data_IF_977845193725
#
_entry.id   IF_977845193725
#
_cell.length_a   1.000
_cell.length_b   1.000
_cell.length_c   1.000
_cell.angle_alpha   90.00
_cell.angle_beta   90.00
_cell.angle_gamma   90.00
#
_symmetry.space_group_name_H-M   'P 1'
#
loop_
_entity.id
_entity.type
_entity.pdbx_description
1 polymer ?
#
# COMPACT_ATOMS: atom_id res chain seq x y z
N UNK A 1 32.28 -6.94 5.41
CA UNK A 1 31.46 -6.27 5.91
C UNK A 1 31.54 -5.13 5.30
N UNK A 2 32.60 -4.72 4.34
CA UNK A 2 31.89 -3.54 2.73
C UNK A 2 30.77 -3.69 1.93
N UNK A 3 30.68 -5.55 1.64
CA UNK A 3 29.86 -5.44 0.45
C UNK A 3 28.45 -5.46 1.38
N UNK A 4 28.15 -6.05 2.35
CA UNK A 4 27.07 -5.78 3.35
C UNK A 4 26.60 -4.34 3.91
N UNK A 5 27.33 -3.28 3.93
CA UNK A 5 27.04 -2.23 4.02
C UNK A 5 26.57 -1.55 3.05
N UNK A 6 27.49 -1.85 2.00
CA UNK A 6 26.79 -1.29 0.65
C UNK A 6 25.40 -1.30 0.19
N UNK A 7 25.38 -2.77 0.51
CA UNK A 7 23.49 -3.28 -0.05
C UNK A 7 22.58 -2.91 1.18
N UNK A 8 23.08 -2.75 2.01
CA UNK A 8 22.09 -2.87 3.48
C UNK A 8 21.99 -1.33 4.69
N UNK A 9 23.12 -0.64 4.07
CA UNK A 9 23.72 0.67 4.38
C UNK A 9 22.56 1.35 4.56
N UNK A 10 21.83 1.73 3.19
CA UNK A 10 20.96 3.06 3.00
C UNK A 10 19.61 2.35 3.63
N UNK A 11 19.45 1.01 3.82
CA UNK A 11 18.27 0.67 3.97
C UNK A 11 17.89 0.62 5.97
N UNK A 12 19.22 0.74 6.73
CA UNK A 12 19.85 0.62 7.89
C UNK A 12 19.13 2.15 8.10
N UNK A 13 19.98 2.91 7.30
CA UNK A 13 19.95 4.12 7.72
C UNK A 13 18.21 5.20 7.41
N UNK A 14 17.83 4.69 6.28
CA UNK A 14 16.20 4.86 6.32
C UNK A 14 15.23 4.44 7.26
N UNK A 15 15.34 2.99 7.85
CA UNK A 15 14.88 2.33 8.68
C UNK A 15 15.20 3.40 9.95
N UNK A 16 16.12 3.66 10.45
CA UNK A 16 16.84 4.07 11.71
C UNK A 16 15.93 5.72 12.25
N UNK A 17 15.51 6.54 10.52
CA UNK A 17 14.92 7.71 10.57
C UNK A 17 13.70 7.46 10.51
N UNK A 18 13.13 6.82 9.47
CA UNK A 18 11.94 6.11 9.36
C UNK A 18 11.41 5.82 10.61
N UNK A 19 11.33 5.30 11.44
CA UNK A 19 10.76 4.78 12.95
C UNK A 19 10.78 6.12 13.90
N UNK A 20 11.28 7.19 14.39
CA UNK A 20 10.93 7.84 15.05
C UNK A 20 10.09 8.76 14.22
N UNK A 21 10.31 8.93 13.21
CA UNK A 21 9.10 10.40 12.48
C UNK A 21 8.19 9.51 12.62
N UNK A 22 8.22 8.18 11.98
CA UNK A 22 6.77 7.55 12.08
C UNK A 22 6.24 7.63 13.65
N UNK A 23 6.86 7.26 14.82
CA UNK A 23 6.70 7.14 16.17
C UNK A 23 5.84 8.90 16.25
N UNK A 24 6.85 9.59 16.25
CA UNK A 24 6.49 11.41 16.23
C UNK A 24 5.25 11.91 15.71
N UNK A 25 4.93 11.05 14.17
CA UNK A 25 3.81 11.60 13.42
C UNK A 25 2.70 10.71 14.41
N UNK A 26 2.55 9.29 14.40
CA UNK A 26 1.68 8.94 15.47
C UNK A 26 1.00 9.86 16.98
N UNK A 27 2.52 10.00 17.40
CA UNK A 27 2.52 11.06 18.79
C UNK A 27 1.44 12.53 17.96
N UNK A 28 1.67 13.02 17.57
CA UNK A 28 1.11 14.67 17.06
C UNK A 28 -0.08 14.08 16.18
N UNK A 29 -0.48 13.18 15.91
CA UNK A 29 -1.98 12.97 14.96
C UNK A 29 -2.95 12.38 16.32
N UNK A 30 -2.22 11.55 16.97
CA UNK A 30 -2.64 11.26 18.27
C UNK A 30 -3.14 12.31 19.37
N UNK A 31 -1.99 12.98 19.98
CA UNK A 31 -2.45 14.20 20.70
C UNK A 31 -3.75 15.13 19.71
N UNK A 32 -3.40 15.29 18.61
CA UNK A 32 -4.26 16.02 18.07
C UNK A 32 -6.03 15.65 17.83
N UNK A 33 -5.98 14.27 17.45
CA UNK A 33 -7.25 13.28 17.65
C UNK A 33 -7.32 13.62 18.89
N UNK A 34 -7.19 13.27 19.67
CA UNK A 34 -7.70 12.84 21.39
C UNK A 34 -7.97 14.69 21.96
N UNK A 35 -7.73 15.43 21.65
CA UNK A 35 -7.96 17.19 21.68
C UNK A 35 -9.47 17.20 20.68
N UNK A 36 -9.34 16.70 19.59
CA UNK A 36 -10.54 16.57 18.94
C UNK A 36 -11.83 15.75 19.13
N UNK A 37 -11.51 15.13 20.17
CA UNK A 37 -12.61 14.26 20.58
C UNK A 37 -13.05 13.05 20.01
N UNK A 38 -12.26 12.76 19.31
CA UNK A 38 -12.18 11.53 17.77
C UNK A 38 -12.63 10.27 19.02
N UNK A 39 -13.05 9.19 18.49
CA UNK A 39 -14.30 8.21 19.05
C UNK A 39 -12.65 7.27 19.68
N UNK A 40 -11.55 7.13 18.18
CA UNK A 40 -10.46 5.96 18.56
C UNK A 40 -9.15 6.50 17.97
N UNK A 41 -8.76 7.88 18.72
CA UNK A 41 -7.60 8.57 18.29
C UNK A 41 -6.03 7.24 17.73
N UNK A 42 -6.03 6.50 18.87
CA UNK A 42 -4.59 5.80 18.88
C UNK A 42 -4.76 4.54 17.46
N UNK A 43 -5.94 4.32 17.00
CA UNK A 43 -6.04 2.85 16.16
C UNK A 43 -5.86 3.44 14.83
N UNK A 44 -6.74 5.16 14.96
CA UNK A 44 -6.96 5.69 13.77
C UNK A 44 -5.32 6.83 13.07
N UNK A 45 -4.70 7.00 14.24
CA UNK A 45 -2.93 7.42 13.81
C UNK A 45 -2.34 6.31 13.41
N UNK A 46 -2.31 5.38 14.05
CA UNK A 46 -1.16 3.75 13.89
C UNK A 46 -1.70 3.72 12.26
N UNK A 47 -2.67 3.30 11.93
CA UNK A 47 -3.51 3.20 10.88
C UNK A 47 -3.18 3.77 9.35
N UNK A 48 -3.40 5.71 10.11
CA UNK A 48 -2.79 6.32 9.01
C UNK A 48 -1.73 6.63 8.45
N UNK A 49 -0.75 6.39 9.54
CA UNK A 49 0.62 6.51 9.48
C UNK A 49 1.73 4.83 8.90
N UNK A 50 0.76 4.13 8.82
CA UNK A 50 1.33 2.84 8.43
C UNK A 50 0.58 3.00 7.00
N UNK A 51 -0.33 3.08 6.77
CA UNK A 51 -0.86 3.16 5.25
C UNK A 51 0.08 4.27 4.54
N UNK A 52 0.53 5.69 5.20
CA UNK A 52 1.56 6.06 4.47
C UNK A 52 2.82 6.11 4.43
N UNK A 53 2.83 5.54 5.42
CA UNK A 53 4.60 4.83 5.17
C UNK A 53 4.71 3.62 4.83
N UNK A 54 3.96 2.48 4.70
CA UNK A 54 3.69 1.59 4.42
C UNK A 54 3.53 1.93 2.46
N UNK A 55 2.71 2.53 2.36
CA UNK A 55 2.22 2.69 0.98
C UNK A 55 3.20 3.74 -0.05
N UNK A 56 3.50 4.43 0.35
CA UNK A 56 4.36 6.10 0.07
C UNK A 56 6.00 5.49 -0.79
N UNK A 57 6.19 5.11 -0.78
CA UNK A 57 7.73 4.02 -0.66
C UNK A 57 7.56 3.55 -2.47
N UNK A 58 6.40 2.65 -2.18
CA UNK A 58 5.84 1.91 -3.49
C UNK A 58 5.15 2.99 -4.20
N UNK A 59 4.98 3.93 -4.32
CA UNK A 59 3.98 4.92 -5.02
C UNK A 59 5.47 6.14 -5.57
N UNK A 60 6.31 6.14 -4.68
CA UNK A 60 7.33 6.74 -5.21
C UNK A 60 8.29 5.80 -6.14
N UNK A 61 8.68 4.47 -5.58
CA UNK A 61 9.30 3.90 -6.70
C UNK A 61 8.82 3.50 -8.32
N UNK A 62 7.59 3.58 -7.95
CA UNK A 62 6.53 3.07 -9.27
C UNK A 62 6.39 4.61 -10.15
N UNK A 63 6.50 5.90 -9.56
CA UNK A 63 6.58 7.08 -10.29
C UNK A 63 7.99 7.63 -10.69
N UNK A 64 8.62 7.15 -10.06
CA UNK A 64 10.60 7.33 -10.81
C UNK A 64 10.52 6.78 -12.13
N UNK A 65 10.90 7.28 -12.73
CA UNK A 65 11.29 7.76 -13.81
C UNK A 65 12.20 6.53 -14.14
N UNK A 66 12.04 5.42 -15.29
CA UNK A 66 12.67 4.41 -16.14
C UNK A 66 13.08 4.47 -17.24
N UNK A 67 14.72 4.49 -17.71
CA UNK A 67 15.18 4.18 -19.13
C UNK A 67 14.72 3.27 -19.94
N UNK A 68 13.09 2.31 -19.16
CA UNK A 68 12.79 1.35 -20.32
C UNK A 68 11.84 1.98 -21.04
N UNK A 69 11.25 0.89 -22.11
CA UNK A 69 10.56 1.34 -23.56
C UNK A 69 9.47 1.70 -22.68
N UNK A 70 8.61 2.74 -23.11
CA UNK A 70 7.32 3.33 -23.08
C UNK A 70 6.44 2.31 -24.24
N UNK A 71 5.00 1.79 -23.17
CA UNK A 71 4.34 0.94 -23.77
C UNK A 71 2.89 1.12 -22.96
N UNK A 72 1.94 0.44 -23.47
CA UNK A 72 0.48 -0.05 -22.79
C UNK A 72 0.12 -1.09 -23.09
N UNK A 73 0.34 -1.79 -21.96
CA UNK A 73 0.04 -3.04 -22.06
C UNK A 73 -2.04 -3.35 -22.10
N UNK A 74 -2.75 -3.42 -22.74
CA UNK A 74 -3.99 -3.38 -22.44
C UNK A 74 -4.63 -4.46 -22.69
N UNK A 75 -4.11 -5.19 -22.83
CA UNK A 75 -4.30 -6.66 -22.83
C UNK A 75 -4.55 -7.69 -21.54
N UNK A 76 -5.07 -7.66 -21.18
CA UNK A 76 -5.26 -8.34 -19.67
C UNK A 76 -4.71 -9.91 -20.10
N UNK A 77 -3.41 -10.16 -18.60
CA UNK A 77 -2.71 -11.37 -18.94
C UNK A 77 -1.72 -11.65 -19.91
N UNK A 78 -1.17 -10.55 -20.71
CA UNK A 78 -0.72 -10.65 -21.60
C UNK A 78 1.20 -10.58 -21.24
N UNK A 79 0.96 -9.74 -20.28
CA UNK A 79 2.39 -9.30 -19.30
C UNK A 79 2.86 -10.39 -18.01
N UNK A 80 1.37 -11.41 -18.29
CA UNK A 80 1.69 -12.37 -16.93
C UNK A 80 2.12 -13.91 -17.63
N UNK A 81 1.62 -13.81 -19.09
CA UNK A 81 1.71 -14.88 -19.80
C UNK A 81 3.43 -14.49 -20.52
N UNK A 82 3.87 -13.76 -20.79
CA UNK A 82 5.07 -13.40 -21.17
C UNK A 82 6.24 -13.58 -19.64
N UNK A 83 5.57 -13.54 -18.46
CA UNK A 83 6.43 -13.90 -17.43
C UNK A 83 6.44 -15.24 -17.19
N UNK A 84 6.12 -16.11 -18.00
CA UNK A 84 5.91 -17.50 -17.66
C UNK A 84 7.29 -18.07 -18.43
N UNK A 85 7.67 -17.61 -18.95
CA UNK A 85 9.02 -17.53 -20.22
C UNK A 85 10.40 -16.67 -19.79
N UNK A 86 9.87 -15.74 -18.26
CA UNK A 86 10.76 -15.39 -17.83
C UNK A 86 11.59 -16.17 -16.69
N UNK A 87 12.73 -15.07 -16.35
CA UNK A 87 13.41 -16.23 -14.97
C UNK A 87 12.80 -16.08 -13.47
N UNK A 88 12.53 -16.81 -12.83
CA UNK A 88 11.39 -17.19 -11.87
C UNK A 88 11.76 -15.84 -10.99
N UNK A 89 13.00 -15.00 -10.71
CA UNK A 89 13.90 -14.29 -10.13
C UNK A 89 13.19 -13.25 -10.24
N UNK A 90 11.91 -12.70 -11.44
CA UNK A 90 12.13 -11.51 -12.34
C UNK A 90 10.76 -12.05 -12.36
N UNK A 91 10.09 -12.76 -12.39
CA UNK A 91 8.43 -13.31 -12.02
C UNK A 91 8.26 -12.94 -10.79
N UNK A 92 9.18 -13.33 -9.52
CA UNK A 92 8.96 -13.39 -8.27
C UNK A 92 8.63 -11.56 -8.33
N UNK A 93 9.26 -11.20 -8.31
CA UNK A 93 9.97 -9.35 -8.36
C UNK A 93 8.87 -8.63 -9.21
N UNK A 94 8.50 -8.87 -10.00
CA UNK A 94 7.30 -8.62 -10.49
C UNK A 94 6.11 -8.57 -9.80
N UNK A 95 5.42 -10.24 -9.45
CA UNK A 95 4.53 -10.08 -9.21
C UNK A 95 4.00 -9.74 -7.57
N UNK A 96 5.56 -9.90 -6.92
CA UNK A 96 5.14 -9.75 -5.42
C UNK A 96 5.74 -8.11 -5.17
N UNK A 97 6.44 -7.33 -6.09
CA UNK A 97 6.45 -6.39 -6.06
C UNK A 97 5.28 -5.53 -6.13
N UNK A 98 4.21 -5.63 -7.45
CA UNK A 98 2.65 -4.79 -7.71
C UNK A 98 1.98 -5.59 -6.36
N UNK A 99 1.98 -7.10 -5.71
CA UNK A 99 1.67 -7.43 -4.76
C UNK A 99 1.50 -6.51 -3.04
N UNK A 100 2.61 -6.13 -3.21
CA UNK A 100 3.08 -5.15 -1.81
C UNK A 100 2.53 -4.19 -1.74
N UNK A 101 2.37 -3.00 -3.23
CA UNK A 101 2.14 -1.46 -3.93
C UNK A 101 1.22 -1.23 -2.40
N UNK A 102 0.09 -1.97 -2.68
CA UNK A 102 -1.34 -1.31 -1.55
C UNK A 102 -1.55 -2.01 -0.54
N UNK A 103 -0.15 -3.00 -0.41
CA UNK A 103 -0.45 -4.26 0.57
C UNK A 103 -0.93 -3.31 2.17
N UNK A 104 -0.07 -1.99 2.34
CA UNK A 104 -0.57 -2.16 3.75
C UNK A 104 -1.69 -1.09 3.42
N UNK A 105 -2.48 0.05 2.69
CA UNK A 105 -3.52 0.19 2.51
C UNK A 105 -4.46 -0.61 2.59
N UNK A 106 -4.12 -2.16 1.94
CA UNK A 106 -5.33 -3.06 2.30
C UNK A 106 -5.46 -3.63 3.48
N UNK A 107 -4.53 -3.77 4.28
CA UNK A 107 -4.06 -4.57 5.25
C UNK A 107 -4.85 -3.22 6.47
N UNK A 108 -4.45 -1.76 6.38
CA UNK A 108 -4.99 -1.22 7.50
C UNK A 108 -6.39 -0.12 6.90
N UNK A 109 -6.71 0.07 6.22
CA UNK A 109 -8.00 0.63 5.55
C UNK A 109 -9.43 0.03 6.78
N UNK A 110 -9.42 -1.26 6.67
CA UNK A 110 -10.38 -1.76 7.80
C UNK A 110 -10.22 -1.43 8.77
N UNK A 111 -9.25 -1.49 9.69
CA UNK A 111 -9.15 -1.30 10.85
C UNK A 111 -8.70 0.03 11.14
N UNK A 112 -8.83 1.00 10.40
CA UNK A 112 -8.81 2.72 10.32
C UNK A 112 -10.50 2.88 10.80
N UNK A 113 -11.33 2.14 9.44
CA UNK A 113 -13.18 2.71 9.13
C UNK A 113 -14.05 1.71 9.47
N UNK A 114 -14.58 1.74 9.62
CA UNK A 114 -15.84 0.69 9.79
C UNK A 114 -16.58 0.69 8.66
N UNK A 115 -16.28 2.02 7.83
CA UNK A 115 -16.91 1.87 6.54
C UNK A 115 -16.16 1.50 5.58
N UNK A 116 -15.11 0.82 5.58
CA UNK A 116 -14.13 -0.20 4.69
C UNK A 116 -13.79 -1.42 5.13
N UNK A 117 -14.38 -2.00 6.39
CA UNK A 117 -15.07 -3.23 7.06
C UNK A 117 -15.49 -4.01 5.78
N UNK A 118 -14.92 -4.12 4.43
CA UNK A 118 -15.64 -5.07 3.66
C UNK A 118 -14.17 -4.98 2.45
N UNK A 119 -14.00 -6.05 2.06
CA UNK A 119 -12.94 -6.75 1.24
C UNK A 119 -13.35 -5.72 -0.23
N UNK A 120 -14.84 -6.05 -0.61
CA UNK A 120 -15.41 -5.42 -2.15
C UNK A 120 -14.50 -3.77 -2.00
N UNK A 121 -14.83 -3.25 -0.83
CA UNK A 121 -14.72 -1.62 -0.94
C UNK A 121 -13.26 -1.45 -0.59
N UNK A 122 -12.46 -2.39 0.28
CA UNK A 122 -10.96 -2.11 -0.15
C UNK A 122 -10.45 -2.59 -1.64
N UNK A 123 -10.80 -3.60 -2.15
CA UNK A 123 -10.22 -3.58 -3.75
C UNK A 123 -10.60 -2.15 -4.39
N UNK A 124 -12.17 -1.72 -4.65
CA UNK A 124 -12.28 -0.67 -5.05
C UNK A 124 -11.46 0.31 -4.95
N UNK A 125 -11.12 0.59 -3.54
CA UNK A 125 -10.35 1.80 -3.56
C UNK A 125 -8.80 1.60 -4.15
N UNK A 126 -8.23 0.27 -4.21
CA UNK A 126 -6.79 -0.06 -4.54
C UNK A 126 -7.11 -0.01 -6.02
N UNK A 127 -8.06 -0.86 -6.51
CA UNK A 127 -8.10 -0.57 -8.25
C UNK A 127 -7.99 0.94 -8.64
N UNK A 128 -9.05 1.91 -8.32
CA UNK A 128 -9.18 3.41 -8.53
C UNK A 128 -7.58 3.65 -8.44
N UNK A 129 -6.66 3.70 -7.00
CA UNK A 129 -5.57 4.44 -6.82
C UNK A 129 -4.46 3.62 -7.91
N UNK A 130 -4.56 2.63 -8.05
CA UNK A 130 -3.93 1.79 -9.18
C UNK A 130 -4.24 2.38 -10.61
N UNK A 131 -5.36 2.54 -11.13
CA UNK A 131 -5.32 2.93 -12.10
C UNK A 131 -5.19 4.71 -12.27
N UNK A 132 -5.40 5.19 -11.27
CA UNK A 132 -4.97 6.10 -11.02
C UNK A 132 -3.15 6.41 -11.32
N UNK A 133 -1.80 5.73 -10.57
CA UNK A 133 -1.18 4.90 -10.39
C UNK A 133 -0.60 4.88 -12.14
N UNK A 134 -1.28 3.86 -13.01
CA UNK A 134 -1.26 3.84 -14.50
C UNK A 134 -1.37 4.55 -15.19
N UNK A 135 -2.41 5.56 -14.89
CA UNK A 135 -2.51 6.64 -16.12
C UNK A 135 -1.79 8.10 -15.67
N UNK A 136 -1.01 8.26 -14.64
CA UNK A 136 -0.13 9.17 -13.61
C UNK A 136 1.23 8.67 -15.02
N UNK A 137 1.49 7.43 -14.57
CA UNK A 137 2.88 7.29 -15.23
C UNK A 137 2.79 6.93 -16.72
N UNK A 138 1.19 6.71 -17.64
CA UNK A 138 1.10 6.96 -18.47
C UNK A 138 1.41 8.63 -19.53
N UNK A 139 0.84 9.26 -18.40
CA UNK A 139 0.42 10.92 -18.86
C UNK A 139 1.97 11.48 -18.70
N UNK A 140 2.71 11.09 -17.65
CA UNK A 140 3.61 11.76 -17.45
C UNK A 140 4.81 11.06 -18.53
N UNK A 141 4.61 9.99 -18.98
CA UNK A 141 5.74 9.25 -19.56
C UNK A 141 6.95 8.79 -19.09
N UNK A 142 6.79 8.63 -17.81
CA UNK A 142 7.56 7.53 -17.25
C UNK A 142 8.41 6.60 -17.90
N UNK A 143 8.82 6.43 -18.47
CA UNK A 143 9.44 4.78 -19.60
C UNK A 143 9.07 3.77 -18.82
N UNK A 144 7.87 3.47 -18.39
CA UNK A 144 7.03 1.95 -17.73
C UNK A 144 6.22 1.56 -18.84
N UNK A 145 6.04 0.54 -18.87
CA UNK A 145 4.91 -0.15 -19.48
C UNK A 145 3.87 -0.22 -18.65
N UNK A 146 2.67 0.25 -18.95
CA UNK A 146 1.78 0.84 -18.24
C UNK A 146 0.27 -0.24 -18.78
N UNK A 147 0.46 -1.60 -17.66
CA UNK A 147 -0.66 -2.76 -17.51
C UNK A 147 -1.75 -2.91 -16.91
N UNK A 148 -2.49 -3.39 -17.49
CA UNK A 148 -4.12 -4.12 -16.50
C UNK A 148 -3.43 -5.29 -15.77
N UNK A 149 -2.74 -5.54 -15.84
CA UNK A 149 -1.91 -7.01 -14.76
C UNK A 149 -1.42 -6.20 -13.54
N UNK A 150 -1.13 -5.34 -13.86
CA UNK A 150 -0.39 -4.17 -12.31
C UNK A 150 -1.42 -3.86 -11.53
N UNK A 151 -2.87 -3.61 -12.46
CA UNK A 151 -3.46 -3.46 -11.76
C UNK A 151 -4.46 -4.35 -10.45
N UNK A 152 -4.23 -5.54 -11.30
CA UNK A 152 -5.34 -6.67 -10.93
C UNK A 152 -4.17 -7.08 -9.60
N UNK A 153 -2.97 -7.03 -10.15
CA UNK A 153 -2.02 -7.45 -9.09
C UNK A 153 -1.94 -6.80 -7.80
N UNK A 154 -1.93 -5.26 -7.88
CA UNK A 154 -1.99 -4.23 -7.00
C UNK A 154 -3.74 -4.31 -5.98
N UNK A 155 -4.32 -4.73 -6.68
CA UNK A 155 -5.83 -4.55 -6.16
C UNK A 155 -5.86 -6.21 -5.07
N UNK A 156 -5.70 -7.54 -6.23
CA UNK A 156 -5.70 -8.27 -5.56
C UNK A 156 -4.42 -8.29 -4.02
N UNK A 157 -3.49 -7.92 -3.98
CA UNK A 157 -2.63 -7.83 -3.09
C UNK A 157 -3.05 -7.05 -1.84
N UNK A 158 -3.94 -6.38 -2.07
CA UNK A 158 -4.74 -5.25 -1.10
C UNK A 158 -6.04 -6.02 -0.21
N UNK A 159 -6.56 -6.87 -1.28
CA UNK A 159 -7.71 -7.46 -1.06
C UNK A 159 -7.31 -8.65 0.08
N UNK A 160 -5.85 -9.21 -0.18
CA UNK A 160 -4.86 -10.32 0.49
C UNK A 160 -4.77 -9.72 1.91
N UNK A 161 -4.14 -8.67 2.10
CA UNK A 161 -3.80 -7.98 3.14
C UNK A 161 -4.46 -7.39 4.02
N UNK A 162 -6.19 -7.28 3.43
CA UNK A 162 -7.33 -6.95 4.36
C UNK A 162 -7.71 -8.14 4.85
N UNK A 163 -7.37 -9.50 4.57
CA UNK A 163 -8.24 -10.54 5.05
C UNK A 163 -7.30 -11.17 6.17
N UNK A 164 -5.96 -10.77 5.68
CA UNK A 164 -4.87 -11.35 7.05
C UNK A 164 -4.99 -10.08 8.20
N UNK A 165 -5.77 -9.00 8.32
CA UNK A 165 -6.14 -7.73 9.25
C UNK A 165 -7.47 -8.20 9.73
N UNK A 166 -8.38 -8.96 8.98
CA UNK A 166 -10.22 -9.30 9.60
C UNK A 166 -9.90 -9.31 10.84
N UNK A 167 -9.34 -9.70 11.69
CA UNK A 167 -9.36 -9.61 13.18
C UNK A 167 -9.58 -8.63 13.97
N UNK A 168 -8.48 -7.71 13.04
CA UNK A 168 -8.09 -6.10 13.68
C UNK A 168 -9.63 -4.76 13.15
N UNK A 169 -10.30 -5.59 11.97
CA UNK A 169 -11.09 -4.45 11.41
C UNK A 169 -12.15 -3.57 12.62
N UNK A 170 -12.28 -2.31 12.11
CA UNK A 170 -12.96 -1.62 13.35
C UNK A 170 -14.34 -2.46 13.49
N UNK A 171 -14.76 -2.98 14.77
CA UNK A 171 -15.75 -3.54 15.30
C UNK A 171 -17.00 -1.98 15.27
N UNK A 172 -18.60 -2.68 15.41
CA UNK A 172 -19.31 -2.07 15.60
C UNK A 172 -19.03 -2.24 17.48
N UNK A 173 -18.98 -0.86 17.65
CA UNK A 173 -18.80 -0.33 18.99
C UNK A 173 -20.51 -0.91 19.54
N UNK A 174 -20.79 -1.85 20.05
CA UNK A 174 -22.09 -2.23 20.70
C UNK A 174 -22.99 -0.70 21.43
N UNK A 175 -23.63 -0.18 20.97
CA UNK A 175 -24.41 0.93 21.56
C UNK A 175 -24.39 0.83 22.84
N UNK A 176 -23.67 1.43 23.97
CA UNK A 176 -23.55 1.48 25.14
C UNK A 176 -25.46 1.56 25.61
N UNK A 177 -25.83 0.28 25.94
CA UNK A 177 -26.82 0.06 26.71
C UNK A 177 -27.36 1.26 27.91
N UNK A 178 -27.69 2.51 27.29
CA UNK A 178 -28.19 3.22 28.63
C UNK A 178 -29.00 2.67 29.65
N UNK A 179 -28.25 2.11 30.76
CA UNK A 179 -29.43 1.97 31.59
C UNK A 179 -30.66 2.65 31.82
N UNK A 180 -32.09 2.50 32.04
CA UNK A 180 -33.24 3.13 32.05
C UNK A 180 -33.54 3.57 33.48
#
# INVERSE_FOLDING_TARGET
MARTWELWGNVIIAGTFALPLALLAILLLFRRRTRAGHPAPLRTSIADVGIAAGTAPWIWMILTPSDGPTGVGLVPFADLADLLDAPWEAALVQVGGNLLVFAALGALLPVRSRAMSSIARVAAVAAAFSVLAEALQFALRLGRFSSVDDVVLNTAGAAIFALVTRRWWADRIPGRTVPR
#
